data_IF_098720408524
#
_entry.id   IF_098720408524
#
_cell.length_a   1.000
_cell.length_b   1.000
_cell.length_c   1.000
_cell.angle_alpha   90.00
_cell.angle_beta   90.00
_cell.angle_gamma   90.00
#
_symmetry.space_group_name_H-M   'P 1'
#
loop_
_entity.id
_entity.type
_entity.pdbx_description
1 polymer ?
#
# COMPACT_ATOMS: atom_id res chain seq x y z
N UNK A 1 -28.64 32.71 45.64
CA UNK A 1 -30.23 31.92 45.86
C UNK A 1 -30.81 30.87 45.35
N UNK A 2 -31.36 30.54 44.87
CA UNK A 2 -32.11 29.07 44.31
C UNK A 2 -32.22 29.32 42.82
N UNK A 3 -32.75 30.98 42.55
CA UNK A 3 -32.39 31.57 41.05
C UNK A 3 -31.22 31.54 40.52
N UNK A 4 -30.09 31.70 41.29
CA UNK A 4 -28.78 31.86 40.91
C UNK A 4 -28.30 30.98 40.55
N UNK A 5 -28.32 29.79 41.35
CA UNK A 5 -27.92 28.26 41.33
C UNK A 5 -28.74 27.79 39.57
N UNK A 6 -30.09 28.35 39.30
CA UNK A 6 -30.89 27.54 38.16
C UNK A 6 -30.15 27.99 36.87
N UNK A 7 -29.43 29.74 37.32
CA UNK A 7 -28.50 30.56 36.26
C UNK A 7 -27.45 29.67 35.85
N UNK A 8 -26.83 29.58 36.66
CA UNK A 8 -25.16 28.68 36.58
C UNK A 8 -25.46 27.12 35.88
N UNK A 9 -26.57 26.77 36.00
CA UNK A 9 -26.87 25.48 35.66
C UNK A 9 -27.00 25.54 33.67
N UNK A 10 -27.18 26.43 32.93
CA UNK A 10 -27.63 27.05 31.78
C UNK A 10 -26.37 26.99 31.37
N UNK A 11 -24.89 26.93 31.67
CA UNK A 11 -23.17 26.74 31.37
C UNK A 11 -23.08 25.51 31.65
N UNK A 12 -24.07 24.48 32.22
CA UNK A 12 -23.56 23.30 32.28
C UNK A 12 -23.28 22.10 30.87
N UNK A 13 -23.36 21.01 30.93
CA UNK A 13 -23.14 20.56 29.97
C UNK A 13 -24.27 19.58 30.00
N UNK A 14 -25.38 19.64 31.48
CA UNK A 14 -26.49 19.00 32.08
C UNK A 14 -27.75 20.15 31.27
N UNK A 15 -27.36 21.36 31.07
CA UNK A 15 -27.95 22.03 29.82
C UNK A 15 -28.04 21.90 29.06
N UNK A 16 -26.75 22.50 28.07
CA UNK A 16 -26.24 23.16 26.84
C UNK A 16 -26.21 21.80 26.02
N UNK A 17 -26.60 20.89 26.78
CA UNK A 17 -26.34 19.29 25.77
C UNK A 17 -27.78 18.61 26.12
N UNK A 18 -28.53 19.15 27.07
CA UNK A 18 -29.88 18.32 27.19
C UNK A 18 -31.00 18.47 25.81
N UNK A 19 -31.57 17.15 25.31
CA UNK A 19 -32.73 17.16 24.64
C UNK A 19 -33.91 17.98 24.84
N UNK A 20 -34.11 18.80 25.83
CA UNK A 20 -35.57 19.37 26.20
C UNK A 20 -34.71 20.34 27.60
N UNK A 21 -35.09 21.62 27.48
CA UNK A 21 -35.56 22.66 28.28
C UNK A 21 -35.98 23.26 29.17
N UNK A 22 -37.53 22.87 28.11
CA UNK A 22 -38.13 24.00 28.59
C UNK A 22 -39.23 24.00 29.82
N UNK A 23 -39.00 22.75 30.82
CA UNK A 23 -39.44 22.67 31.79
C UNK A 23 -38.73 23.47 32.99
N UNK A 24 -37.15 23.21 32.84
CA UNK A 24 -36.34 24.26 33.19
C UNK A 24 -36.21 25.45 32.96
N UNK A 25 -36.25 25.95 32.14
CA UNK A 25 -36.52 27.25 31.42
C UNK A 25 -38.00 28.23 31.90
N UNK A 26 -39.32 27.31 31.89
CA UNK A 26 -40.21 27.75 32.37
C UNK A 26 -40.55 28.08 33.61
N UNK A 27 -39.97 26.89 35.21
CA UNK A 27 -39.62 27.31 36.69
C UNK A 27 -38.64 28.46 36.88
N UNK A 28 -38.00 28.36 35.62
CA UNK A 28 -36.60 29.26 36.17
C UNK A 28 -37.47 31.01 35.61
N UNK A 29 -38.30 31.17 34.95
CA UNK A 29 -39.26 32.20 34.24
C UNK A 29 -39.94 32.69 35.24
N UNK A 30 -40.51 31.69 35.74
CA UNK A 30 -41.72 31.86 37.29
C UNK A 30 -41.27 32.29 38.48
N UNK A 31 -40.06 31.52 38.42
CA UNK A 31 -39.12 32.37 39.56
C UNK A 31 -38.67 33.46 39.71
N UNK A 32 -38.43 34.16 38.45
CA UNK A 32 -37.94 34.71 38.33
C UNK A 32 -39.18 35.80 38.35
N UNK A 33 -40.21 36.19 37.50
CA UNK A 33 -41.21 36.84 37.81
C UNK A 33 -41.73 36.95 39.10
N UNK A 34 -41.73 35.65 40.07
CA UNK A 34 -41.76 35.84 41.13
C UNK A 34 -41.08 37.06 42.32
N UNK A 35 -39.41 36.91 42.09
CA UNK A 35 -38.98 37.53 42.07
C UNK A 35 -38.70 38.75 42.10
N UNK A 36 -39.45 39.47 41.27
CA UNK A 36 -39.59 40.90 40.03
C UNK A 36 -40.70 41.83 41.26
N UNK A 37 -40.67 43.25 40.98
CA UNK A 37 -42.17 43.80 41.22
C UNK A 37 -43.38 43.59 40.34
N UNK A 38 -43.15 42.78 39.83
CA UNK A 38 -44.26 42.04 39.44
C UNK A 38 -44.66 40.57 39.69
N UNK A 39 -44.15 40.43 40.87
CA UNK A 39 -44.24 38.86 41.62
C UNK A 39 -46.10 38.84 42.23
N UNK A 40 -46.84 37.96 42.10
CA UNK A 40 -47.77 38.16 42.82
C UNK A 40 -47.40 37.29 44.19
N UNK A 41 -48.49 38.21 45.19
CA UNK A 41 -48.69 37.46 46.74
C UNK A 41 -48.57 36.55 46.67
N UNK A 42 -47.72 35.22 46.91
CA UNK A 42 -47.83 33.72 46.84
C UNK A 42 -47.86 33.32 48.30
N UNK A 43 -47.94 32.15 48.72
CA UNK A 43 -48.12 31.57 50.07
C UNK A 43 -46.82 31.07 50.03
N UNK A 44 -46.42 30.61 51.15
CA UNK A 44 -44.91 30.34 51.42
C UNK A 44 -45.03 28.50 50.68
N UNK A 45 -46.39 27.51 50.26
CA UNK A 45 -46.19 26.38 50.10
C UNK A 45 -46.01 26.87 47.94
N UNK A 46 -46.90 28.03 47.71
CA UNK A 46 -46.66 27.85 46.17
C UNK A 46 -45.52 28.37 46.18
N UNK A 47 -44.70 29.54 46.87
CA UNK A 47 -43.30 29.84 46.45
C UNK A 47 -42.29 28.30 46.75
N UNK A 48 -42.29 27.79 47.66
CA UNK A 48 -41.36 26.23 47.90
C UNK A 48 -42.38 25.43 46.23
N UNK A 49 -42.89 25.30 45.82
CA UNK A 49 -43.60 24.55 44.45
C UNK A 49 -42.70 25.06 43.31
N UNK A 50 -42.63 25.66 43.40
CA UNK A 50 -41.57 27.26 42.54
C UNK A 50 -40.30 26.61 42.40
N UNK A 51 -39.64 26.86 44.06
CA UNK A 51 -37.99 26.21 44.42
C UNK A 51 -37.69 24.74 43.87
N UNK A 52 -38.73 23.93 44.25
CA UNK A 52 -38.90 22.46 43.79
C UNK A 52 -39.03 22.45 42.03
N UNK A 53 -39.83 22.92 41.72
CA UNK A 53 -39.32 22.90 39.72
C UNK A 53 -38.33 23.41 39.55
N UNK A 54 -37.60 24.37 39.91
CA UNK A 54 -36.34 24.73 39.20
C UNK A 54 -35.16 24.05 39.63
N UNK A 55 -35.51 23.21 41.46
CA UNK A 55 -34.67 22.74 41.86
C UNK A 55 -34.52 21.10 40.73
N UNK A 56 -35.81 20.17 40.74
CA UNK A 56 -35.71 19.25 40.34
C UNK A 56 -36.12 19.17 38.86
N UNK A 57 -36.18 19.95 37.82
CA UNK A 57 -36.29 20.25 36.37
C UNK A 57 -35.17 19.06 35.74
N UNK A 58 -35.55 17.81 35.47
CA UNK A 58 -34.65 17.06 35.06
C UNK A 58 -34.11 17.57 33.82
N UNK A 59 -32.04 17.30 33.79
CA UNK A 59 -31.76 18.08 32.66
C UNK A 59 -30.52 16.78 32.01
N UNK A 60 -31.03 15.97 31.21
CA UNK A 60 -30.36 14.84 30.70
C UNK A 60 -28.97 15.10 29.73
N UNK A 61 -28.41 16.48 29.47
CA UNK A 61 -27.24 16.51 28.78
C UNK A 61 -25.80 16.06 28.77
N UNK A 62 -25.77 15.66 30.43
CA UNK A 62 -24.78 14.90 30.63
C UNK A 62 -24.76 13.10 30.41
N UNK A 63 -26.19 13.06 30.69
CA UNK A 63 -26.36 11.36 30.24
C UNK A 63 -26.41 11.40 28.11
N UNK A 64 -27.32 12.21 27.83
CA UNK A 64 -27.03 12.81 26.38
C UNK A 64 -25.82 12.56 25.88
N UNK A 65 -24.95 13.27 26.09
CA UNK A 65 -23.40 13.64 25.57
C UNK A 65 -22.80 12.02 25.67
N UNK A 66 -22.88 11.34 27.23
CA UNK A 66 -22.18 10.09 27.40
C UNK A 66 -22.97 8.92 26.39
N UNK A 67 -23.97 9.46 26.17
CA UNK A 67 -24.65 8.17 24.89
C UNK A 67 -23.91 8.20 23.67
N UNK A 68 -24.19 9.74 23.43
CA UNK A 68 -23.05 9.84 22.05
C UNK A 68 -21.64 9.53 21.99
N UNK A 69 -21.08 9.22 23.07
CA UNK A 69 -20.00 8.74 23.12
C UNK A 69 -19.67 7.31 23.15
N UNK A 70 -20.73 6.94 23.99
CA UNK A 70 -20.77 5.56 23.39
C UNK A 70 -21.03 5.38 22.03
N UNK A 71 -21.88 5.29 21.78
CA UNK A 71 -22.23 5.34 20.05
C UNK A 71 -21.21 5.71 19.11
N UNK A 72 -20.47 6.57 19.44
CA UNK A 72 -19.51 6.92 18.60
C UNK A 72 -18.06 5.55 18.79
N UNK A 73 -17.72 5.72 20.44
CA UNK A 73 -17.04 4.26 20.14
C UNK A 73 -17.24 2.66 19.80
N UNK A 74 -18.31 2.60 19.53
CA UNK A 74 -19.01 1.35 18.69
C UNK A 74 -18.75 1.94 17.39
N UNK A 75 -19.13 2.77 16.83
CA UNK A 75 -18.82 3.04 15.19
C UNK A 75 -17.24 2.83 15.09
N UNK A 76 -15.99 3.26 16.25
CA UNK A 76 -14.74 3.37 15.61
C UNK A 76 -14.43 2.02 16.15
N UNK A 77 -14.78 0.74 16.88
CA UNK A 77 -14.49 -0.65 17.51
C UNK A 77 -14.88 -1.24 16.18
N UNK A 78 -16.12 -0.99 15.30
CA UNK A 78 -16.02 -1.35 14.19
C UNK A 78 -15.47 -1.47 13.03
N UNK A 79 -14.48 0.11 13.09
CA UNK A 79 -13.67 0.52 11.79
C UNK A 79 -12.76 -1.17 12.28
N UNK A 80 -12.36 -1.69 10.52
CA UNK A 80 -11.79 -2.90 10.73
C UNK A 80 -10.13 -3.26 9.96
N UNK A 81 -9.40 -1.94 9.80
CA UNK A 81 -8.64 -1.55 9.22
C UNK A 81 -7.48 -0.62 10.22
N UNK A 82 -7.66 -0.18 10.75
CA UNK A 82 -7.29 0.80 11.93
C UNK A 82 -6.03 0.00 12.65
N UNK A 83 -4.92 0.00 12.64
CA UNK A 83 -4.20 -0.51 13.62
C UNK A 83 -4.50 -0.01 15.24
N UNK A 84 -4.08 -0.80 16.55
CA UNK A 84 -4.14 -0.40 17.75
C UNK A 84 -4.33 0.83 18.29
N UNK A 85 -2.90 1.51 17.72
CA UNK A 85 -2.61 3.50 18.20
C UNK A 85 -3.49 4.27 17.96
N UNK A 86 -4.10 3.73 15.99
CA UNK A 86 -4.81 4.55 15.43
C UNK A 86 -6.47 4.38 16.12
N UNK A 87 -6.75 3.15 16.48
CA UNK A 87 -7.95 3.67 16.86
C UNK A 87 -8.15 3.37 18.75
N UNK A 88 -7.01 3.56 19.25
CA UNK A 88 -6.84 3.79 20.79
C UNK A 88 -7.20 5.24 21.17
N UNK A 89 -6.52 5.79 19.82
CA UNK A 89 -6.33 7.55 19.67
C UNK A 89 -7.81 8.12 19.89
N UNK A 90 -8.21 7.36 18.66
CA UNK A 90 -10.02 8.05 18.24
C UNK A 90 -10.74 7.98 19.22
N UNK A 91 -10.91 6.47 20.19
CA UNK A 91 -11.66 6.75 21.15
C UNK A 91 -11.23 7.28 22.40
N UNK A 92 -9.86 7.66 22.95
CA UNK A 92 -9.24 8.59 23.82
C UNK A 92 -9.84 10.08 23.39
N UNK A 93 -10.22 10.39 21.79
CA UNK A 93 -10.47 11.70 21.63
C UNK A 93 -11.96 11.83 21.86
N UNK A 94 -12.55 10.81 21.52
CA UNK A 94 -14.09 10.50 21.79
C UNK A 94 -14.41 10.90 22.92
N UNK A 95 -13.76 10.26 24.34
CA UNK A 95 -13.69 10.00 25.39
C UNK A 95 -13.51 11.73 26.26
N UNK A 96 -12.40 12.56 25.77
CA UNK A 96 -12.34 14.07 26.00
C UNK A 96 -13.52 14.92 25.09
N UNK A 97 -14.50 14.52 24.36
CA UNK A 97 -14.90 15.37 23.95
C UNK A 97 -15.65 15.84 24.75
N UNK A 98 -16.38 17.44 24.93
CA UNK A 98 -17.42 17.89 26.10
C UNK A 98 -18.29 18.54 25.35
N UNK A 99 -18.89 18.10 23.69
CA UNK A 99 -19.85 18.43 23.23
C UNK A 99 -20.68 17.22 22.44
N UNK A 100 -21.76 16.86 22.19
CA UNK A 100 -21.72 16.07 21.13
C UNK A 100 -20.97 16.34 19.37
N UNK A 101 -21.54 17.70 19.50
CA UNK A 101 -20.80 18.36 17.48
C UNK A 101 -19.60 18.12 18.00
N UNK A 102 -18.82 17.63 19.05
CA UNK A 102 -17.20 17.43 18.65
C UNK A 102 -17.02 16.14 18.24
N UNK A 103 -17.97 15.68 18.71
CA UNK A 103 -17.80 13.74 18.29
C UNK A 103 -17.84 13.61 16.97
N UNK A 104 -19.08 13.85 16.18
CA UNK A 104 -18.99 13.91 14.66
C UNK A 104 -17.56 13.80 14.05
N UNK A 105 -16.51 14.88 14.10
CA UNK A 105 -15.68 15.23 13.07
C UNK A 105 -14.57 13.71 13.60
N UNK A 106 -14.46 13.49 14.73
CA UNK A 106 -13.68 12.50 15.44
C UNK A 106 -13.92 10.99 14.37
N UNK A 107 -14.86 10.85 14.68
CA UNK A 107 -15.64 9.91 13.66
C UNK A 107 -15.42 9.55 12.61
N UNK A 108 -15.65 10.74 11.75
CA UNK A 108 -15.26 11.04 10.44
C UNK A 108 -13.94 10.83 9.90
N UNK A 109 -12.82 11.14 11.14
CA UNK A 109 -11.53 11.38 10.64
C UNK A 109 -11.06 9.87 10.60
N UNK A 110 -11.72 9.11 12.18
CA UNK A 110 -10.95 7.73 12.03
C UNK A 110 -11.90 7.23 11.01
N UNK A 111 -12.86 7.08 10.36
CA UNK A 111 -13.37 6.50 8.87
C UNK A 111 -12.78 6.83 7.93
N UNK A 112 -11.85 7.73 7.52
CA UNK A 112 -11.38 7.95 6.37
C UNK A 112 -9.94 7.39 6.77
N UNK A 113 -9.49 7.70 8.05
CA UNK A 113 -8.26 6.77 8.15
C UNK A 113 -8.08 5.16 7.77
N UNK A 114 -9.57 5.01 8.32
CA UNK A 114 -9.51 3.23 8.06
C UNK A 114 -9.86 3.03 6.64
N UNK A 115 -10.61 3.84 5.92
CA UNK A 115 -10.55 3.34 4.48
C UNK A 115 -9.03 3.67 4.00
N UNK A 116 -7.95 4.65 4.11
CA UNK A 116 -6.53 4.41 3.86
C UNK A 116 -5.86 3.66 4.38
N UNK A 117 -6.22 2.93 5.74
CA UNK A 117 -5.63 1.56 6.22
C UNK A 117 -5.89 0.24 5.04
N UNK A 118 -7.11 0.48 4.81
CA UNK A 118 -7.17 -0.18 4.00
C UNK A 118 -6.49 -0.63 2.53
N UNK A 119 -6.63 0.85 1.54
CA UNK A 119 -5.74 0.94 0.69
C UNK A 119 -4.56 0.69 1.08
N UNK A 120 -3.69 0.51 2.42
CA UNK A 120 -2.54 0.38 2.51
C UNK A 120 -2.36 -1.11 2.23
N UNK A 121 -3.22 -1.73 2.92
CA UNK A 121 -3.37 -3.27 2.98
C UNK A 121 -3.25 -4.05 2.00
N UNK A 122 -4.14 -3.38 0.76
CA UNK A 122 -3.70 -3.88 -0.51
C UNK A 122 -2.65 -3.56 -0.79
N UNK A 123 -2.16 -2.24 -1.19
CA UNK A 123 -0.81 -2.03 -1.24
C UNK A 123 0.14 -2.89 -1.20
N UNK A 124 0.49 -3.21 0.05
CA UNK A 124 1.56 -4.42 1.00
C UNK A 124 1.05 -5.50 0.46
N UNK A 125 -0.79 -6.13 0.17
CA UNK A 125 -0.45 -7.71 -0.89
C UNK A 125 0.28 -7.35 -2.26
N UNK A 126 -0.33 -6.41 -2.90
CA UNK A 126 0.03 -5.96 -4.26
C UNK A 126 1.78 -5.97 -4.37
N UNK A 127 2.66 -5.59 -3.69
CA UNK A 127 3.80 -5.33 -3.29
C UNK A 127 4.50 -6.63 -3.07
N UNK A 128 3.92 -7.37 -2.01
CA UNK A 128 4.58 -8.89 -2.04
C UNK A 128 4.03 -9.59 -3.12
N UNK A 129 3.24 -9.68 -4.16
CA UNK A 129 3.30 -10.42 -5.08
C UNK A 129 4.11 -9.80 -6.40
N UNK A 130 4.39 -8.71 -6.89
CA UNK A 130 5.79 -8.10 -7.03
C UNK A 130 6.84 -8.67 -7.32
N UNK A 131 6.96 -9.31 -5.89
CA UNK A 131 8.86 -10.09 -5.27
C UNK A 131 9.15 -11.52 -6.00
N UNK A 132 8.19 -12.01 -6.89
CA UNK A 132 7.70 -13.04 -7.72
C UNK A 132 7.91 -12.70 -9.00
N UNK A 133 7.87 -11.75 -9.38
CA UNK A 133 8.32 -11.40 -10.83
C UNK A 133 9.49 -11.09 -11.11
N UNK A 134 10.05 -11.09 -12.57
CA UNK A 134 10.97 -10.30 -13.14
C UNK A 134 11.29 -9.24 -13.20
N UNK A 135 10.35 -8.33 -12.71
CA UNK A 135 10.62 -7.06 -12.59
C UNK A 135 11.62 -6.95 -11.12
N UNK A 136 11.06 -7.70 -9.81
CA UNK A 136 12.08 -7.72 -8.86
C UNK A 136 13.04 -8.17 -8.94
N UNK A 137 12.82 -10.00 -9.27
CA UNK A 137 13.92 -10.71 -9.30
C UNK A 137 14.96 -10.78 -10.11
N UNK A 138 14.87 -9.96 -10.98
CA UNK A 138 16.07 -9.36 -12.22
C UNK A 138 16.36 -7.94 -11.80
N UNK A 139 15.71 -7.43 -10.95
CA UNK A 139 16.49 -5.84 -10.37
C UNK A 139 17.59 -5.58 -10.08
N UNK A 140 18.23 -4.60 -10.55
CA UNK A 140 19.53 -4.41 -10.18
C UNK A 140 19.56 -3.75 -8.50
N UNK A 141 18.29 -3.00 -7.95
CA UNK A 141 18.33 -2.76 -6.31
C UNK A 141 16.79 -3.06 -6.16
N UNK A 142 16.77 -3.49 -4.95
CA UNK A 142 15.19 -4.28 -4.50
C UNK A 142 15.42 -3.16 -2.90
N UNK A 143 15.97 -2.22 -2.61
CA UNK A 143 15.90 -2.16 -1.41
C UNK A 143 14.80 -0.75 -0.89
N UNK A 144 14.92 0.43 -2.23
CA UNK A 144 13.89 1.04 -1.70
C UNK A 144 12.35 0.75 -1.24
N UNK A 145 12.27 -0.45 -2.47
CA UNK A 145 11.06 -1.51 -2.23
C UNK A 145 10.76 -1.95 -1.27
N UNK A 146 11.80 -2.89 -0.64
CA UNK A 146 11.75 -3.88 0.82
C UNK A 146 11.77 -2.79 2.04
N UNK A 147 12.44 -1.36 2.11
CA UNK A 147 12.12 -0.83 2.55
C UNK A 147 10.68 -0.17 2.69
N UNK A 148 9.60 0.50 1.46
CA UNK A 148 8.79 0.78 1.67
C UNK A 148 7.95 -0.06 1.71
N UNK A 149 7.62 -1.40 1.71
CA UNK A 149 6.99 -3.04 2.04
C UNK A 149 7.38 -2.81 3.70
N UNK A 150 8.16 -3.04 3.77
CA UNK A 150 8.78 -3.23 5.60
C UNK A 150 8.10 -2.12 6.30
N UNK A 151 7.91 -0.57 5.79
CA UNK A 151 7.51 0.73 6.28
C UNK A 151 6.01 0.32 6.35
N UNK A 152 5.15 -0.11 5.68
CA UNK A 152 4.15 -0.13 5.40
C UNK A 152 3.37 -1.85 6.20
N UNK A 153 4.32 -2.58 6.41
CA UNK A 153 3.97 -3.80 7.07
C UNK A 153 3.82 -3.44 8.56
N UNK A 154 4.65 -2.91 9.13
CA UNK A 154 5.12 -2.30 10.67
C UNK A 154 3.37 -1.54 10.50
N UNK A 155 3.52 -0.13 9.86
CA UNK A 155 2.25 0.14 10.11
C UNK A 155 1.01 -0.64 10.22
N UNK A 156 0.75 -1.58 9.54
CA UNK A 156 0.13 -2.23 9.50
C UNK A 156 0.05 -3.56 10.55
N UNK A 157 1.01 -3.65 11.62
CA UNK A 157 1.03 -4.77 12.61
C UNK A 157 0.36 -4.33 13.82
N UNK A 158 -0.01 -4.98 14.62
CA UNK A 158 -0.52 -4.51 16.18
C UNK A 158 0.26 -3.63 16.74
N UNK A 159 1.69 -3.34 16.34
CA UNK A 159 2.53 -2.62 16.89
C UNK A 159 2.98 -0.94 15.84
N UNK A 160 2.23 -0.84 15.12
CA UNK A 160 1.91 0.33 14.41
C UNK A 160 1.67 1.67 14.69
N UNK A 161 2.73 2.69 14.83
CA UNK A 161 2.84 3.59 15.02
C UNK A 161 1.24 4.04 15.21
N UNK A 162 0.63 5.30 15.65
CA UNK A 162 -0.71 6.18 15.64
C UNK A 162 -0.24 7.28 14.49
N UNK A 163 -0.08 6.88 12.85
CA UNK A 163 -0.17 7.67 12.32
C UNK A 163 -1.64 8.36 11.16
N UNK A 164 -1.42 9.25 10.97
CA UNK A 164 -2.37 9.93 10.05
C UNK A 164 -3.06 9.50 9.14
N UNK A 165 -4.25 10.06 8.25
CA UNK A 165 -4.31 9.58 6.88
C UNK A 165 -3.52 9.83 5.21
N UNK A 166 -2.47 10.74 5.77
CA UNK A 166 -1.29 11.56 5.00
C UNK A 166 0.27 10.67 5.24
N UNK A 167 0.19 10.60 6.28
CA UNK A 167 1.09 9.36 6.54
C UNK A 167 1.44 8.25 6.12
N UNK A 168 -0.01 7.85 5.90
CA UNK A 168 -0.59 6.56 5.05
C UNK A 168 -0.66 6.57 3.87
N UNK A 169 -0.77 7.66 3.51
CA UNK A 169 -0.85 8.06 1.55
C UNK A 169 0.99 8.00 1.49
N UNK A 170 1.57 8.92 2.41
CA UNK A 170 2.95 8.44 1.60
C UNK A 170 3.36 7.19 1.62
N UNK A 171 3.27 6.11 2.68
CA UNK A 171 3.37 5.16 2.43
C UNK A 171 3.60 3.85 1.51
N UNK A 172 1.67 4.47 0.98
CA UNK A 172 1.41 3.67 -0.13
C UNK A 172 1.96 4.03 -1.55
N UNK A 173 1.95 5.59 -2.02
CA UNK A 173 3.08 6.27 -2.27
C UNK A 173 4.06 5.38 -2.76
N UNK A 174 5.22 5.12 -1.45
CA UNK A 174 6.37 4.84 -1.41
C UNK A 174 6.22 3.19 -2.51
N UNK A 175 5.31 2.53 -1.55
CA UNK A 175 5.14 1.13 -2.27
C UNK A 175 4.64 1.17 -4.13
N UNK A 176 3.93 2.34 -4.30
CA UNK A 176 3.49 1.93 -5.57
C UNK A 176 4.57 2.58 -6.62
N UNK A 177 5.46 3.63 -6.37
CA UNK A 177 6.49 4.06 -7.12
C UNK A 177 7.88 3.57 -6.57
N UNK A 178 8.32 2.85 -5.94
CA UNK A 178 9.41 2.31 -5.80
C UNK A 178 9.85 1.41 -6.96
N UNK A 179 11.09 1.86 -7.80
CA UNK A 179 11.54 1.61 -9.04
C UNK A 179 12.04 0.38 -9.12
N UNK A 180 11.83 -0.83 -9.85
CA UNK A 180 11.99 -2.36 -10.37
C UNK A 180 12.19 -2.31 -11.45
N UNK A 181 13.70 -2.44 -11.74
CA UNK A 181 14.39 -2.14 -13.23
C UNK A 181 14.49 -4.03 -14.12
N UNK A 182 14.20 -4.85 -12.96
CA UNK A 182 14.28 -6.54 -13.43
C UNK A 182 14.02 -6.41 -14.83
N UNK A 183 13.00 -6.28 -15.64
CA UNK A 183 12.42 -6.35 -16.85
C UNK A 183 13.34 -5.42 -17.62
N UNK A 184 13.96 -4.41 -17.75
CA UNK A 184 14.73 -3.59 -18.55
C UNK A 184 16.02 -4.44 -18.23
N UNK A 185 16.69 -4.72 -16.93
CA UNK A 185 17.77 -5.44 -16.79
C UNK A 185 17.83 -6.67 -18.04
N UNK A 186 17.21 -7.28 -17.84
CA UNK A 186 16.75 -8.82 -18.44
C UNK A 186 16.57 -8.62 -20.37
N UNK A 187 15.87 -7.75 -20.54
CA UNK A 187 16.18 -6.80 -21.99
C UNK A 187 17.67 -6.47 -22.43
N UNK A 188 18.29 -5.68 -21.21
CA UNK A 188 19.43 -5.38 -21.64
C UNK A 188 20.55 -6.54 -22.23
N UNK A 189 20.24 -7.23 -21.21
CA UNK A 189 21.36 -8.89 -21.28
C UNK A 189 21.20 -9.52 -22.25
N UNK A 190 19.84 -10.01 -22.95
CA UNK A 190 19.22 -10.18 -23.96
C UNK A 190 20.10 -9.62 -25.38
N UNK A 191 19.67 -8.47 -25.19
CA UNK A 191 20.50 -7.41 -26.13
C UNK A 191 21.58 -7.38 -26.47
N UNK A 192 22.26 -7.29 -25.19
CA UNK A 192 23.71 -7.83 -25.25
C UNK A 192 24.17 -9.60 -26.02
N UNK A 193 23.55 -10.09 -25.63
CA UNK A 193 24.26 -11.63 -25.57
C UNK A 193 23.87 -12.23 -27.38
N UNK A 194 23.01 -10.68 -27.93
CA UNK A 194 22.05 -11.29 -29.45
C UNK A 194 23.37 -10.31 -30.00
N UNK A 195 23.74 -9.29 -30.00
CA UNK A 195 24.94 -8.76 -30.25
C UNK A 195 26.70 -9.31 -30.21
N UNK A 196 26.79 -9.99 -28.98
CA UNK A 196 27.92 -11.33 -29.38
C UNK A 196 27.31 -12.36 -29.98
N UNK A 197 26.08 -13.22 -30.47
CA UNK A 197 26.23 -14.06 -30.98
C UNK A 197 26.09 -13.20 -32.96
N UNK A 198 25.70 -12.16 -32.58
CA UNK A 198 25.55 -11.84 -34.40
C UNK A 198 27.46 -11.59 -34.53
N UNK A 199 28.16 -11.22 -33.90
CA UNK A 199 29.40 -11.66 -33.87
C UNK A 199 30.33 -12.38 -34.60
N UNK A 200 30.07 -13.62 -34.07
CA UNK A 200 30.38 -14.63 -34.27
C UNK A 200 30.54 -14.75 -35.84
N UNK A 201 31.37 -14.90 -36.35
CA UNK A 201 31.67 -14.92 -38.23
C UNK A 201 31.55 -16.46 -38.30
N UNK A 202 31.74 -17.85 -37.79
CA UNK A 202 31.91 -18.71 -38.57
C UNK A 202 30.69 -19.83 -38.23
N UNK A 203 29.47 -19.50 -37.55
CA UNK A 203 28.25 -20.13 -37.40
C UNK A 203 27.58 -19.56 -39.20
N UNK A 204 26.99 -20.62 -39.13
CA UNK A 204 25.75 -20.58 -40.27
C UNK A 204 24.17 -19.58 -39.61
N UNK A 205 23.49 -19.30 -40.72
CA UNK A 205 22.61 -18.60 -40.14
C UNK A 205 21.22 -19.25 -39.41
N UNK A 206 21.12 -21.02 -39.76
CA UNK A 206 20.36 -21.66 -38.83
C UNK A 206 20.94 -21.56 -37.64
N UNK A 207 22.36 -21.96 -36.96
CA UNK A 207 22.94 -22.32 -36.53
C UNK A 207 22.71 -20.95 -35.08
N UNK A 208 22.81 -19.60 -35.91
CA UNK A 208 22.96 -18.04 -35.52
C UNK A 208 21.30 -17.76 -35.23
N UNK A 209 20.84 -18.01 -36.06
CA UNK A 209 18.91 -17.86 -35.67
C UNK A 209 18.72 -18.66 -34.06
N UNK A 210 19.07 -20.09 -34.30
CA UNK A 210 18.70 -21.33 -33.04
C UNK A 210 19.37 -20.46 -31.30
N UNK A 211 20.45 -20.02 -31.78
CA UNK A 211 20.81 -18.95 -30.83
C UNK A 211 20.60 -18.05 -30.25
N UNK A 212 19.87 -16.83 -30.89
CA UNK A 212 19.51 -15.88 -30.86
C UNK A 212 17.91 -15.98 -30.27
N UNK A 213 17.23 -16.96 -30.41
CA UNK A 213 15.85 -17.64 -30.44
C UNK A 213 15.92 -17.84 -28.85
N UNK A 214 17.22 -19.20 -28.57
CA UNK A 214 17.25 -19.49 -27.17
C UNK A 214 17.63 -18.19 -26.65
N UNK A 215 18.34 -17.11 -26.66
CA UNK A 215 18.54 -16.11 -25.73
C UNK A 215 16.73 -15.35 -25.79
N UNK A 216 16.04 -15.20 -27.04
CA UNK A 216 14.81 -14.60 -26.57
C UNK A 216 14.22 -14.90 -25.91
N UNK A 217 14.14 -16.55 -25.37
CA UNK A 217 13.19 -17.64 -24.85
C UNK A 217 13.66 -17.33 -23.07
N UNK A 218 15.07 -16.82 -23.35
CA UNK A 218 15.27 -17.14 -21.57
C UNK A 218 14.55 -15.66 -20.71
N UNK A 219 14.17 -16.18 -19.72
CA UNK A 219 13.61 -15.63 -18.72
C UNK A 219 14.12 -14.81 -17.27
N UNK A 220 15.33 -15.20 -17.34
CA UNK A 220 16.56 -14.93 -16.15
C UNK A 220 17.88 -14.87 -17.14
N UNK A 221 18.61 -13.76 -16.70
CA UNK A 221 20.08 -13.37 -16.64
C UNK A 221 20.67 -14.73 -17.08
N UNK A 222 20.48 -15.45 -15.83
CA UNK A 222 21.55 -16.69 -15.88
C UNK A 222 21.33 -17.78 -16.70
N UNK A 223 20.22 -17.62 -17.28
CA UNK A 223 20.02 -18.72 -18.13
C UNK A 223 20.52 -18.03 -19.86
N UNK A 224 21.15 -16.85 -19.66
CA UNK A 224 21.60 -15.94 -21.05
C UNK A 224 23.36 -16.71 -21.50
N UNK A 225 24.19 -16.70 -20.15
CA UNK A 225 25.10 -16.86 -20.59
C UNK A 225 25.63 -18.49 -21.07
N UNK A 226 25.06 -19.43 -20.50
CA UNK A 226 25.32 -21.20 -21.24
C UNK A 226 24.69 -20.51 -22.47
N UNK A 227 23.67 -20.19 -22.92
CA UNK A 227 23.32 -20.11 -24.41
C UNK A 227 24.38 -19.39 -25.43
N UNK A 228 25.06 -18.21 -24.92
CA UNK A 228 26.58 -17.94 -25.43
C UNK A 228 27.68 -18.30 -25.46
N UNK A 229 27.90 -19.44 -24.55
CA UNK A 229 28.91 -20.01 -24.62
C UNK A 229 28.81 -21.56 -25.72
N UNK A 230 27.84 -22.01 -25.62
CA UNK A 230 27.42 -22.79 -26.71
C UNK A 230 27.36 -22.36 -28.41
N UNK A 231 27.34 -21.07 -28.34
CA UNK A 231 27.02 -20.56 -29.61
C UNK A 231 28.69 -20.16 -30.34
N UNK A 232 29.66 -19.62 -28.79
CA UNK A 232 30.70 -19.51 -29.34
C UNK A 232 31.71 -20.52 -29.26
N UNK A 233 31.76 -22.08 -28.32
CA UNK A 233 31.74 -23.17 -28.89
C UNK A 233 31.58 -23.96 -30.11
N UNK A 234 30.46 -23.49 -30.39
CA UNK A 234 29.81 -23.70 -31.92
C UNK A 234 30.87 -23.20 -32.93
N UNK A 235 31.03 -22.05 -32.93
CA UNK A 235 31.43 -21.06 -33.66
C UNK A 235 32.83 -21.66 -33.87
N UNK A 236 34.08 -21.83 -32.85
CA UNK A 236 35.15 -22.22 -32.83
C UNK A 236 35.41 -23.47 -33.66
N UNK A 237 34.45 -24.64 -33.17
CA UNK A 237 33.94 -25.69 -34.50
C UNK A 237 34.19 -25.45 -35.85
N UNK A 238 32.57 -24.43 -35.95
CA UNK A 238 32.59 -24.35 -37.56
C UNK A 238 33.66 -23.69 -38.37
N UNK A 239 34.72 -22.76 -37.53
CA UNK A 239 35.65 -22.52 -37.95
C UNK A 239 36.43 -23.62 -38.30
N UNK A 240 37.01 -24.42 -37.41
CA UNK A 240 37.96 -25.74 -37.47
C UNK A 240 37.57 -26.60 -38.93
N UNK A 241 35.96 -26.71 -38.90
CA UNK A 241 35.68 -27.20 -40.04
C UNK A 241 35.76 -26.89 -41.46
N UNK A 242 35.63 -25.25 -41.26
CA UNK A 242 36.10 -24.50 -42.79
C UNK A 242 37.65 -24.48 -43.05
N UNK A 243 38.29 -24.95 -41.90
CA UNK A 243 39.60 -25.08 -41.91
C UNK A 243 40.18 -25.87 -42.90
N UNK A 244 39.31 -27.35 -41.97
CA UNK A 244 39.53 -28.29 -42.36
C UNK A 244 39.32 -29.00 -44.15
N UNK A 245 38.08 -28.01 -44.47
CA UNK A 245 37.29 -28.07 -45.82
C UNK A 245 38.56 -27.81 -47.03
N UNK A 246 39.10 -26.23 -46.26
CA UNK A 246 39.87 -25.38 -47.38
C UNK A 246 41.42 -25.77 -47.12
N UNK A 247 41.99 -27.28 -46.65
CA UNK A 247 42.92 -27.98 -46.27
C UNK A 247 42.56 -29.13 -47.20
N UNK A 248 41.48 -29.49 -47.17
CA UNK A 248 40.99 -30.42 -47.97
C UNK A 248 40.84 -30.20 -49.50
N UNK A 249 39.79 -29.14 -50.02
CA UNK A 249 40.36 -28.58 -51.03
C UNK A 249 41.47 -28.35 -51.70
N UNK A 250 42.61 -27.90 -51.04
CA UNK A 250 44.14 -27.70 -51.32
C UNK A 250 45.00 -28.78 -51.59
N UNK A 251 44.44 -30.32 -51.44
CA UNK A 251 44.76 -31.15 -51.47
C UNK A 251 44.52 -31.90 -53.20
N UNK A 252 43.47 -31.41 -53.92
CA UNK A 252 42.68 -31.50 -55.11
C UNK A 252 44.03 -30.85 -55.82
N UNK A 253 44.98 -30.31 -55.71
CA UNK A 253 45.99 -29.51 -56.75
C UNK A 253 47.14 -30.44 -56.45
N UNK A 254 47.16 -31.26 -55.48
CA UNK A 254 48.47 -32.07 -55.82
C UNK A 254 48.72 -33.20 -56.54
N UNK A 255 49.71 -33.51 -56.80
CA UNK A 255 50.25 -34.55 -57.33
C UNK A 255 49.56 -36.36 -56.74
N UNK A 256 49.79 -36.31 -55.28
CA UNK A 256 49.41 -37.68 -54.66
C UNK A 256 47.87 -37.55 -55.07
N UNK A 257 46.71 -35.88 -55.34
CA UNK A 257 45.49 -36.19 -55.49
C UNK A 257 45.30 -36.91 -57.31
N UNK A 258 46.39 -35.83 -58.37
CA UNK A 258 46.03 -36.15 -59.70
C UNK A 258 45.83 -37.05 -60.11
N UNK A 259 46.98 -38.16 -59.20
CA UNK A 259 47.44 -39.25 -59.85
C UNK A 259 47.22 -40.26 -59.30
N UNK A 260 46.21 -40.06 -58.22
CA UNK A 260 45.26 -41.33 -57.25
C UNK A 260 44.49 -42.41 -58.52
N UNK A 261 44.33 -43.36 -57.86
CA UNK A 261 43.63 -43.87 -58.67
C UNK A 261 42.16 -44.13 -59.18
N UNK A 262 41.58 -43.51 -57.23
CA UNK A 262 40.80 -43.36 -56.94
C UNK A 262 40.48 -42.38 -55.88
N UNK A 263 39.76 -41.31 -56.42
CA UNK A 263 39.35 -40.56 -55.33
C UNK A 263 37.74 -40.30 -54.92
N UNK A 264 37.03 -41.08 -54.87
CA UNK A 264 35.73 -41.13 -55.01
C UNK A 264 35.08 -41.07 -53.36
N UNK A 265 35.82 -41.83 -52.70
CA UNK A 265 35.81 -41.49 -51.47
C UNK A 265 36.21 -40.10 -50.72
N UNK A 266 37.22 -39.97 -51.18
CA UNK A 266 37.87 -38.14 -51.10
C UNK A 266 36.73 -36.98 -51.10
N UNK A 267 36.28 -37.08 -52.26
CA UNK A 267 35.22 -36.44 -52.93
C UNK A 267 33.76 -36.27 -52.11
N UNK A 268 33.68 -37.40 -52.19
CA UNK A 268 31.89 -37.47 -51.19
C UNK A 268 32.29 -36.76 -50.00
N UNK A 269 33.08 -37.13 -49.15
CA UNK A 269 33.00 -36.46 -48.04
C UNK A 269 33.96 -34.99 -47.76
N UNK A 270 33.77 -34.35 -48.77
CA UNK A 270 34.14 -33.17 -49.00
C UNK A 270 32.91 -32.67 -49.32
N UNK A 271 32.15 -33.05 -50.57
CA UNK A 271 30.64 -32.93 -51.16
C UNK A 271 29.59 -32.86 -49.91
N UNK A 272 29.68 -33.47 -48.75
CA UNK A 272 28.31 -33.64 -47.69
C UNK A 272 28.79 -33.11 -46.47
#
# INVERSE_FOLDING_TARGET
SAIEAANAKKSTTAYTQASDTSEFDGALTAANTLNSDKGDNEDANAVQAKIDALTNANLDGDKQLQDAKDAAIEKINALTNLNKAQKQAAIDAVNNATTKDAIDPIVETATTLNGKMGDLKSAIEAADAKKSTTAYTQASDTKAFDNALTAGNTLNSDNGDNEDAEAVQAKIDALTNANLDGDKQLQDAKDAAIAKINALTNLNKAQKQAAIDAVNNATTKDEIQPIVDTATTLDGKMGDLKKAIEAADAKKSTTAYTQASDTTAFDTALDN
#
